data_IF_399049125933
#
_entry.id   IF_399049125933
#
_cell.length_a   1.000
_cell.length_b   1.000
_cell.length_c   1.000
_cell.angle_alpha   90.00
_cell.angle_beta   90.00
_cell.angle_gamma   90.00
#
_symmetry.space_group_name_H-M   'P 1'
#
loop_
_entity.id
_entity.type
_entity.pdbx_description
1 polymer ?
#
# COMPACT_ATOMS: atom_id res chain seq x y z
N UNK A 1 53.24 -26.85 43.51
CA UNK A 1 54.18 -26.70 41.48
C UNK A 1 52.85 -26.44 40.45
N UNK A 2 53.00 -24.90 40.27
CA UNK A 2 51.77 -24.11 39.74
C UNK A 2 52.05 -24.21 38.42
N UNK A 3 51.66 -24.76 37.37
CA UNK A 3 51.74 -24.67 35.93
C UNK A 3 50.23 -23.24 35.45
N UNK A 4 50.93 -22.79 35.28
CA UNK A 4 50.26 -21.56 34.20
C UNK A 4 49.88 -21.95 32.84
N UNK A 5 49.09 -22.03 32.11
CA UNK A 5 49.05 -22.30 31.03
C UNK A 5 48.55 -20.76 30.44
N UNK A 6 49.20 -19.87 29.60
CA UNK A 6 48.97 -19.24 28.86
C UNK A 6 48.36 -19.47 27.59
N UNK A 7 46.67 -18.65 27.70
CA UNK A 7 45.71 -19.16 26.68
C UNK A 7 46.36 -17.72 25.46
N UNK A 8 46.45 -18.06 24.81
CA UNK A 8 46.39 -17.18 23.41
C UNK A 8 45.19 -16.79 22.80
N UNK A 9 44.78 -15.57 23.21
CA UNK A 9 43.36 -15.06 22.00
C UNK A 9 43.71 -14.39 20.43
N UNK A 10 44.00 -15.41 19.91
CA UNK A 10 43.86 -15.36 18.24
C UNK A 10 42.48 -14.42 17.96
N UNK A 11 42.59 -13.00 17.50
CA UNK A 11 41.72 -11.88 17.34
C UNK A 11 41.45 -12.40 15.71
N UNK A 12 40.67 -13.15 14.85
CA UNK A 12 40.48 -13.11 13.61
C UNK A 12 39.04 -12.07 13.46
N UNK A 13 40.11 -10.69 13.07
CA UNK A 13 39.43 -9.69 12.58
C UNK A 13 38.69 -10.51 10.92
N UNK A 14 37.64 -10.71 11.18
CA UNK A 14 37.14 -11.11 9.52
C UNK A 14 36.00 -9.95 9.29
N UNK A 15 36.75 -9.93 7.56
CA UNK A 15 37.10 -8.75 6.98
C UNK A 15 34.85 -9.53 6.69
N UNK A 16 34.03 -8.97 6.79
CA UNK A 16 32.48 -9.23 6.16
C UNK A 16 32.78 -8.14 5.00
N UNK A 17 33.05 -9.08 3.91
CA UNK A 17 32.78 -9.03 2.52
C UNK A 17 31.43 -8.79 2.10
N UNK A 18 30.77 -8.01 2.31
CA UNK A 18 29.27 -7.44 1.57
C UNK A 18 29.57 -7.60 0.32
N UNK A 19 28.85 -9.58 -0.16
CA UNK A 19 28.36 -10.02 -1.26
C UNK A 19 27.40 -8.95 -1.72
N UNK A 20 27.54 -7.86 -3.04
CA UNK A 20 26.59 -7.17 -3.68
C UNK A 20 26.16 -8.46 -4.14
N UNK A 21 24.84 -8.32 -3.71
CA UNK A 21 23.75 -9.33 -4.23
C UNK A 21 23.39 -8.45 -5.56
N UNK A 22 23.79 -8.80 -7.16
CA UNK A 22 23.30 -8.75 -7.86
C UNK A 22 22.26 -9.29 -8.40
N UNK A 23 21.41 -8.02 -7.95
CA UNK A 23 19.85 -7.82 -9.03
C UNK A 23 20.25 -8.38 -10.33
N UNK A 24 19.72 -9.81 -10.52
CA UNK A 24 19.12 -10.63 -12.09
C UNK A 24 18.42 -8.97 -12.86
N UNK A 25 18.75 -8.44 -14.01
CA UNK A 25 18.07 -7.88 -14.94
C UNK A 25 16.94 -8.03 -15.17
N UNK A 26 16.14 -8.09 -15.09
CA UNK A 26 14.35 -8.39 -15.74
C UNK A 26 14.75 -7.70 -16.89
N UNK A 27 13.73 -8.98 -17.99
CA UNK A 27 14.00 -8.55 -19.56
C UNK A 27 13.77 -7.34 -20.08
N UNK A 28 13.01 -6.51 -19.58
CA UNK A 28 12.90 -5.13 -19.67
C UNK A 28 14.15 -4.12 -19.92
N UNK A 29 14.89 -4.73 -18.65
CA UNK A 29 16.47 -3.78 -18.66
C UNK A 29 17.52 -4.34 -19.48
N UNK A 30 17.56 -5.57 -19.65
CA UNK A 30 18.24 -6.30 -20.96
C UNK A 30 18.64 -5.39 -22.12
N UNK A 31 17.34 -4.94 -22.79
CA UNK A 31 17.13 -4.11 -23.92
C UNK A 31 17.50 -2.52 -23.76
N UNK A 32 17.47 -2.24 -22.29
CA UNK A 32 17.90 -1.01 -21.80
C UNK A 32 19.34 -0.87 -22.10
N UNK A 33 19.94 -1.78 -21.36
CA UNK A 33 21.34 -1.97 -21.20
C UNK A 33 22.37 -2.21 -22.32
N UNK A 34 21.56 -2.88 -23.14
CA UNK A 34 22.20 -3.35 -24.83
C UNK A 34 22.15 -1.54 -25.64
N UNK A 35 20.83 -0.91 -25.23
CA UNK A 35 21.32 0.46 -26.22
C UNK A 35 22.21 1.18 -25.69
N UNK A 36 22.44 1.43 -24.23
CA UNK A 36 23.22 2.31 -23.27
C UNK A 36 24.78 1.60 -23.88
N UNK A 37 24.80 0.14 -24.33
CA UNK A 37 26.18 -0.49 -24.16
C UNK A 37 26.56 0.01 -25.46
N UNK A 38 25.60 -0.16 -26.45
CA UNK A 38 25.97 0.11 -28.00
C UNK A 38 26.12 1.85 -28.21
N UNK A 39 25.59 2.17 -27.61
CA UNK A 39 25.53 3.97 -27.36
C UNK A 39 27.60 4.60 -26.68
N UNK A 40 27.48 3.17 -25.95
CA UNK A 40 28.99 3.71 -25.23
C UNK A 40 29.78 3.45 -26.42
N UNK A 41 30.02 2.14 -27.33
CA UNK A 41 30.81 1.75 -28.25
C UNK A 41 30.72 2.57 -29.17
N UNK A 42 29.54 3.06 -29.71
CA UNK A 42 29.63 3.91 -31.15
C UNK A 42 30.29 5.54 -30.51
N UNK A 43 30.97 5.62 -29.29
CA UNK A 43 31.39 7.23 -28.85
C UNK A 43 30.26 8.28 -28.41
N UNK A 44 29.25 8.09 -28.34
CA UNK A 44 27.85 8.60 -28.75
C UNK A 44 28.35 9.29 -27.06
N UNK A 45 28.09 8.69 -26.16
CA UNK A 45 28.49 9.39 -24.78
C UNK A 45 29.65 10.27 -24.51
N UNK A 46 30.49 10.68 -25.53
CA UNK A 46 31.54 11.91 -25.81
C UNK A 46 31.23 12.36 -26.44
N UNK A 47 30.31 12.91 -27.04
CA UNK A 47 30.00 14.03 -27.59
C UNK A 47 29.08 15.09 -26.47
N UNK A 48 30.24 16.32 -26.90
CA UNK A 48 30.13 17.68 -25.77
C UNK A 48 28.28 17.84 -25.18
N UNK A 49 27.49 17.80 -26.44
CA UNK A 49 25.82 17.74 -26.17
C UNK A 49 25.33 16.96 -25.69
N UNK A 50 25.63 15.78 -25.49
CA UNK A 50 24.99 14.75 -24.89
C UNK A 50 25.76 14.66 -23.53
N UNK A 51 26.91 14.96 -23.46
CA UNK A 51 27.44 14.69 -22.03
C UNK A 51 26.54 16.06 -21.48
N UNK A 52 26.76 17.13 -21.60
CA UNK A 52 26.07 18.30 -20.76
C UNK A 52 24.17 17.60 -20.49
N UNK A 53 23.80 16.90 -21.77
CA UNK A 53 22.65 16.38 -21.24
C UNK A 53 22.23 15.65 -20.10
N UNK A 54 23.60 14.77 -20.07
CA UNK A 54 23.41 13.74 -19.48
C UNK A 54 23.68 14.37 -17.58
N UNK A 55 24.84 15.08 -17.77
CA UNK A 55 25.10 15.97 -16.77
C UNK A 55 23.52 16.71 -15.70
N UNK A 56 22.91 17.48 -17.19
CA UNK A 56 22.12 18.50 -16.58
C UNK A 56 20.59 17.08 -15.72
N UNK A 57 20.66 16.30 -16.56
CA UNK A 57 19.70 15.05 -15.94
C UNK A 57 19.99 14.00 -14.57
N UNK A 58 21.33 13.80 -14.69
CA UNK A 58 22.01 13.52 -13.35
C UNK A 58 21.53 14.55 -12.13
N UNK A 59 22.00 16.10 -12.28
CA UNK A 59 21.92 16.83 -11.15
C UNK A 59 20.71 17.07 -10.70
N UNK A 60 19.16 17.04 -12.16
CA UNK A 60 18.19 17.04 -11.68
C UNK A 60 17.33 16.35 -11.01
N UNK A 61 18.00 14.94 -11.53
CA UNK A 61 17.33 13.37 -10.72
C UNK A 61 18.51 13.33 -8.92
N UNK A 62 19.38 13.77 -9.18
CA UNK A 62 20.79 13.65 -7.55
C UNK A 62 19.63 14.58 -6.67
N UNK A 63 19.19 15.79 -6.96
CA UNK A 63 18.47 17.17 -6.40
C UNK A 63 16.63 16.43 -5.93
N UNK A 64 15.86 15.75 -7.00
CA UNK A 64 14.67 15.26 -6.90
C UNK A 64 15.35 13.86 -5.83
N UNK A 65 16.22 12.82 -6.04
CA UNK A 65 16.15 12.26 -4.64
C UNK A 65 16.35 12.74 -3.09
N UNK A 66 17.35 13.50 -3.38
CA UNK A 66 17.70 14.06 -2.26
C UNK A 66 16.70 14.96 -0.98
N UNK A 67 16.01 15.61 -1.90
CA UNK A 67 15.51 16.36 -1.48
C UNK A 67 13.92 15.24 -1.10
N UNK A 68 13.34 14.48 -1.65
CA UNK A 68 12.15 13.24 -1.28
C UNK A 68 12.84 12.52 -0.12
N UNK A 69 13.92 12.20 -0.08
CA UNK A 69 14.69 11.37 1.19
C UNK A 69 14.52 12.68 2.22
N UNK A 70 15.42 13.63 2.38
CA UNK A 70 14.93 14.49 3.20
C UNK A 70 13.72 15.12 3.72
N UNK A 71 12.40 14.80 3.05
CA UNK A 71 10.85 14.99 3.04
C UNK A 71 10.42 13.60 3.79
N UNK A 72 10.82 12.45 3.32
CA UNK A 72 10.57 11.29 3.85
C UNK A 72 11.03 11.42 5.81
N UNK A 73 12.17 11.66 5.52
CA UNK A 73 12.40 11.68 7.26
C UNK A 73 11.62 12.58 7.87
N UNK A 74 11.26 13.72 7.60
CA UNK A 74 10.78 14.70 7.93
C UNK A 74 8.86 14.70 8.41
N UNK A 75 8.33 13.91 7.57
CA UNK A 75 7.19 14.12 7.42
C UNK A 75 6.80 12.69 8.23
N UNK A 76 5.96 12.89 8.90
CA UNK A 76 4.70 11.44 9.74
C UNK A 76 3.46 12.22 9.91
N UNK A 77 2.77 10.81 10.00
CA UNK A 77 1.47 11.18 10.10
C UNK A 77 0.68 10.28 11.12
N UNK A 78 0.81 10.99 12.63
CA UNK A 78 0.12 10.47 13.91
C UNK A 78 -1.70 9.58 13.56
N UNK A 79 -1.79 9.15 14.09
CA UNK A 79 -3.28 9.05 14.13
C UNK A 79 -4.13 9.49 15.13
N UNK A 80 -4.03 10.47 16.36
CA UNK A 80 -4.31 11.69 16.57
C UNK A 80 -4.46 12.83 15.59
N UNK A 81 -3.28 12.83 14.51
CA UNK A 81 -3.51 14.10 13.79
C UNK A 81 -4.65 13.70 12.54
N UNK A 82 -4.71 12.72 11.81
CA UNK A 82 -5.85 12.20 11.07
C UNK A 82 -7.47 12.19 11.97
N UNK A 83 -7.34 12.42 13.25
CA UNK A 83 -8.48 11.86 14.34
C UNK A 83 -9.47 13.14 14.07
N UNK A 84 -8.04 14.17 14.37
CA UNK A 84 -8.18 15.66 14.39
C UNK A 84 -8.54 16.23 12.81
N UNK A 85 -8.21 15.66 11.62
CA UNK A 85 -8.66 15.99 10.71
C UNK A 85 -9.56 15.55 10.31
N UNK A 86 -10.19 14.35 10.51
CA UNK A 86 -11.18 13.67 10.43
C UNK A 86 -12.38 14.27 10.79
N UNK A 87 -12.45 15.07 12.48
CA UNK A 87 -13.34 15.78 12.79
C UNK A 87 -13.80 17.34 12.25
N UNK A 88 -12.18 17.90 12.42
CA UNK A 88 -12.49 18.87 11.31
C UNK A 88 -13.30 18.95 9.99
N UNK A 89 -13.17 17.68 8.82
CA UNK A 89 -13.74 17.66 7.47
C UNK A 89 -15.22 16.52 7.79
N UNK A 90 -15.10 16.24 8.46
CA UNK A 90 -16.66 15.39 8.88
C UNK A 90 -17.94 15.63 7.79
N UNK A 91 -18.09 16.68 7.91
CA UNK A 91 -18.73 17.22 7.11
C UNK A 91 -19.02 17.06 5.55
N UNK A 92 -17.65 16.68 5.01
CA UNK A 92 -17.22 16.91 3.83
C UNK A 92 -17.34 14.88 3.21
N UNK A 93 -17.17 14.00 4.60
CA UNK A 93 -17.45 12.57 4.41
C UNK A 93 -18.74 11.71 4.36
N UNK A 94 -19.63 12.65 3.22
CA UNK A 94 -20.94 12.44 3.05
C UNK A 94 -21.18 10.91 2.07
N UNK A 95 -21.85 9.99 2.33
CA UNK A 95 -21.91 8.86 0.80
C UNK A 95 -22.37 9.09 0.35
N UNK A 96 -22.04 9.59 -0.87
CA UNK A 96 -22.99 9.66 -2.31
C UNK A 96 -23.47 8.69 -2.53
N UNK A 97 -23.45 7.77 -2.84
CA UNK A 97 -24.36 6.33 -2.75
C UNK A 97 -24.18 5.42 -1.54
N UNK A 98 -25.55 4.55 -1.76
CA UNK A 98 -25.72 3.49 -0.72
C UNK A 98 -24.47 2.57 -0.69
N UNK A 99 -23.79 2.34 0.42
CA UNK A 99 -22.65 1.71 -0.12
C UNK A 99 -22.68 0.49 1.19
N UNK A 100 -22.40 -1.28 0.59
CA UNK A 100 -21.98 -2.32 0.97
C UNK A 100 -20.92 -2.72 1.63
N UNK A 101 -21.21 -2.85 3.38
CA UNK A 101 -19.70 -3.50 4.06
C UNK A 101 -19.95 -5.38 3.60
N UNK A 102 -19.48 -6.06 2.99
CA UNK A 102 -19.15 -7.40 2.88
C UNK A 102 -18.18 -7.64 3.26
N UNK A 103 -18.00 -9.41 3.03
CA UNK A 103 -16.95 -10.38 3.25
C UNK A 103 -16.87 -10.65 2.09
N UNK A 104 -16.09 -11.20 1.77
CA UNK A 104 -15.66 -11.91 0.02
C UNK A 104 -14.83 -13.00 0.45
N UNK A 105 -15.27 -14.20 0.67
CA UNK A 105 -14.25 -15.04 0.69
C UNK A 105 -14.20 -16.17 -1.09
N UNK A 106 -13.14 -16.56 -0.93
CA UNK A 106 -12.90 -17.02 -2.75
C UNK A 106 -12.10 -18.02 -2.20
N UNK A 107 -12.42 -19.25 -3.38
CA UNK A 107 -12.23 -20.63 -3.30
C UNK A 107 -11.79 -21.13 -4.63
N UNK A 108 -10.56 -21.93 -4.66
CA UNK A 108 -10.76 -22.71 -6.06
C UNK A 108 -11.43 -23.99 -5.99
N UNK A 109 -12.07 -24.41 -5.30
CA UNK A 109 -12.97 -25.86 -4.92
C UNK A 109 -14.29 -24.93 -4.63
N UNK A 110 -14.97 -25.66 -5.33
CA UNK A 110 -16.90 -25.06 -5.38
C UNK A 110 -17.38 -26.07 -3.95
N UNK A 111 -16.98 -27.21 -3.14
CA UNK A 111 -17.24 -27.98 -2.28
C UNK A 111 -17.22 -27.16 -1.44
N UNK A 112 -15.67 -26.54 -1.10
CA UNK A 112 -15.30 -25.61 -0.38
C UNK A 112 -16.31 -24.28 0.07
N UNK A 113 -16.40 -23.92 -1.27
CA UNK A 113 -17.00 -22.47 -1.39
C UNK A 113 -18.78 -22.66 -1.08
N UNK A 114 -19.55 -23.98 -1.26
CA UNK A 114 -20.90 -24.36 -0.62
C UNK A 114 -20.61 -24.88 0.88
N UNK A 115 -19.55 -25.85 1.31
CA UNK A 115 -19.31 -26.10 3.15
C UNK A 115 -19.12 -24.25 3.93
N UNK A 116 -18.82 -23.52 3.45
CA UNK A 116 -18.41 -22.17 3.94
C UNK A 116 -20.10 -21.99 3.87
N UNK A 117 -20.45 -21.41 2.91
CA UNK A 117 -22.14 -20.84 2.45
C UNK A 117 -23.08 -21.50 3.77
N UNK A 118 -22.80 -22.78 4.27
CA UNK A 118 -23.20 -23.52 5.00
C UNK A 118 -23.50 -23.25 5.94
N UNK A 119 -21.89 -23.11 6.65
CA UNK A 119 -21.86 -22.49 7.69
C UNK A 119 -22.34 -21.27 8.01
N UNK A 120 -22.61 -20.42 7.17
CA UNK A 120 -22.31 -18.86 7.55
C UNK A 120 -23.82 -18.71 7.10
N UNK A 121 -25.14 -19.57 6.46
CA UNK A 121 -25.92 -19.46 6.86
C UNK A 121 -26.62 -20.42 7.99
N UNK A 122 -26.04 -21.10 8.72
CA UNK A 122 -26.23 -21.67 10.62
C UNK A 122 -25.90 -20.21 11.38
N UNK A 123 -24.66 -19.13 11.29
CA UNK A 123 -24.79 -18.12 12.03
C UNK A 123 -26.15 -17.08 12.11
N UNK A 124 -26.84 -16.90 12.84
CA UNK A 124 -28.03 -16.29 12.85
C UNK A 124 -27.80 -14.49 13.48
N UNK A 125 -26.92 -14.57 13.97
CA UNK A 125 -26.70 -13.22 14.27
C UNK A 125 -24.88 -13.26 13.91
N UNK A 126 -24.31 -11.69 14.08
CA UNK A 126 -22.91 -11.72 14.35
C UNK A 126 -22.79 -11.57 15.74
N UNK A 127 -23.93 -11.54 16.56
CA UNK A 127 -23.58 -11.12 18.22
C UNK A 127 -22.91 -13.06 18.13
N UNK A 128 -23.26 -14.00 17.12
CA UNK A 128 -22.97 -15.13 17.38
C UNK A 128 -21.08 -15.59 17.49
N UNK A 129 -20.62 -14.92 18.56
CA UNK A 129 -19.18 -14.88 18.58
C UNK A 129 -18.37 -16.18 18.32
N UNK A 130 -18.71 -17.26 18.53
CA UNK A 130 -18.32 -17.95 18.28
C UNK A 130 -17.85 -18.92 17.21
N UNK A 131 -19.03 -18.96 16.19
CA UNK A 131 -19.47 -19.24 15.12
C UNK A 131 -18.95 -18.70 14.06
N UNK A 132 -18.87 -17.66 14.20
CA UNK A 132 -18.96 -16.31 12.68
C UNK A 132 -17.10 -16.01 13.05
N UNK A 133 -16.92 -16.00 14.29
CA UNK A 133 -15.40 -15.65 14.27
C UNK A 133 -14.50 -16.84 14.04
N UNK A 134 -14.94 -17.95 14.24
CA UNK A 134 -14.47 -19.26 13.71
C UNK A 134 -13.96 -19.43 12.11
N UNK A 135 -15.24 -19.00 11.39
CA UNK A 135 -14.85 -19.01 10.06
C UNK A 135 -13.71 -18.08 9.51
N UNK A 136 -14.18 -16.79 9.91
CA UNK A 136 -13.18 -15.79 9.66
C UNK A 136 -11.82 -16.08 9.76
N UNK A 137 -11.41 -16.68 10.90
CA UNK A 137 -10.05 -17.06 11.13
C UNK A 137 -9.81 -18.29 10.47
N UNK A 138 -10.76 -19.22 9.91
CA UNK A 138 -10.27 -20.00 9.29
C UNK A 138 -10.37 -19.84 7.87
N UNK A 139 -10.95 -19.15 7.38
CA UNK A 139 -11.13 -18.77 5.67
C UNK A 139 -10.79 -17.58 5.28
N UNK A 140 -10.33 -16.39 6.28
CA UNK A 140 -9.33 -15.01 5.94
C UNK A 140 -10.21 -14.25 4.74
N UNK A 141 -11.65 -14.11 4.92
CA UNK A 141 -12.19 -13.46 4.06
C UNK A 141 -11.86 -12.30 3.78
N UNK A 142 -11.99 -11.45 2.46
CA UNK A 142 -11.74 -10.29 2.45
C UNK A 142 -12.73 -9.30 2.91
N UNK A 143 -12.52 -8.43 4.08
CA UNK A 143 -13.30 -7.20 3.97
C UNK A 143 -13.86 -5.54 3.02
N UNK A 144 -14.32 -5.54 2.46
CA UNK A 144 -14.75 -4.75 1.23
C UNK A 144 -15.73 -3.57 1.69
N UNK A 145 -15.45 -2.42 1.26
CA UNK A 145 -16.91 -1.45 1.55
C UNK A 145 -16.71 -1.17 -0.36
N UNK A 146 -17.96 -1.45 -0.59
CA UNK A 146 -18.37 -0.74 -1.60
C UNK A 146 -19.55 -0.22 -2.17
N UNK A 147 -19.75 0.24 -2.92
CA UNK A 147 -20.86 1.25 -4.05
C UNK A 147 -21.75 0.16 -4.51
N UNK A 148 -22.75 0.46 -3.96
CA UNK A 148 -23.99 -0.51 -4.16
C UNK A 148 -24.23 -0.76 -6.51
N UNK A 149 -23.64 0.44 -6.86
CA UNK A 149 -23.74 0.24 -8.25
C UNK A 149 -22.63 -0.37 -8.74
N UNK A 150 -21.31 -0.65 -8.34
CA UNK A 150 -20.51 -1.10 -8.50
C UNK A 150 -20.18 -3.13 -8.49
N UNK A 151 -21.03 -3.59 -7.68
CA UNK A 151 -21.60 -4.71 -7.97
C UNK A 151 -22.47 -5.07 -9.08
N UNK A 152 -22.54 -6.34 -9.41
CA UNK A 152 -22.94 -6.97 -10.42
C UNK A 152 -24.46 -7.03 -9.85
N UNK A 153 -25.32 -6.75 -10.89
CA UNK A 153 -26.82 -6.53 -10.13
C UNK A 153 -27.19 -8.12 -9.70
N UNK A 154 -27.24 -8.78 -10.43
CA UNK A 154 -27.67 -10.43 -9.76
C UNK A 154 -26.94 -10.44 -8.56
N UNK A 155 -26.17 -10.09 -7.84
CA UNK A 155 -25.32 -10.41 -6.85
C UNK A 155 -25.94 -9.32 -6.09
N UNK A 156 -25.95 -7.88 -6.31
CA UNK A 156 -26.38 -6.92 -5.49
C UNK A 156 -27.98 -7.21 -5.28
N UNK A 157 -28.78 -7.75 -6.32
CA UNK A 157 -30.32 -8.03 -5.71
C UNK A 157 -30.54 -8.93 -4.93
N UNK A 158 -29.61 -9.89 -4.90
CA UNK A 158 -29.64 -10.83 -3.74
C UNK A 158 -29.05 -10.77 -2.39
N UNK A 159 -28.13 -10.16 -2.25
CA UNK A 159 -27.72 -9.24 -1.26
C UNK A 159 -28.61 -8.34 -0.62
N UNK A 160 -29.15 -7.46 -1.25
CA UNK A 160 -30.36 -6.76 -0.50
C UNK A 160 -31.77 -7.07 -0.20
N UNK A 161 -31.85 -9.13 -1.19
CA UNK A 161 -33.04 -8.86 -1.44
C UNK A 161 -34.18 -9.14 0.51
N UNK A 162 -33.11 -9.13 1.32
CA UNK A 162 -34.11 -9.03 2.99
C UNK A 162 -32.99 -7.99 3.49
N UNK A 163 -34.17 -7.46 4.12
CA UNK A 163 -33.53 -6.40 5.04
C UNK A 163 -33.36 -6.90 6.48
N UNK A 164 -32.34 -6.44 7.23
CA UNK A 164 -32.23 -6.59 8.63
C UNK A 164 -31.48 -7.90 8.73
N UNK A 165 -31.51 -8.95 8.11
CA UNK A 165 -30.51 -9.98 8.15
C UNK A 165 -29.18 -10.24 7.44
N UNK A 166 -28.55 -10.94 8.43
CA UNK A 166 -27.16 -11.05 7.14
C UNK A 166 -27.45 -11.80 5.98
N UNK A 167 -27.07 -11.67 5.04
CA UNK A 167 -27.27 -12.24 3.30
C UNK A 167 -25.74 -12.92 2.93
N UNK A 168 -25.63 -14.20 2.68
CA UNK A 168 -25.01 -14.78 1.96
C UNK A 168 -25.58 -15.20 0.31
N UNK A 169 -24.63 -15.04 -0.39
CA UNK A 169 -25.02 -15.14 -1.35
C UNK A 169 -23.37 -15.91 -1.92
N UNK A 170 -23.90 -16.67 -2.92
CA UNK A 170 -22.97 -17.56 -3.87
C UNK A 170 -23.21 -19.16 -3.44
N UNK A 171 -22.31 -20.42 -3.46
CA UNK A 171 -20.71 -19.98 -4.36
C UNK A 171 -21.63 -19.51 -5.53
N UNK A 172 -20.85 -18.33 -6.51
CA UNK A 172 -20.52 -18.05 -7.52
C UNK A 172 -19.25 -18.15 -8.69
N UNK A 173 -18.95 -18.31 -9.88
CA UNK A 173 -17.76 -18.62 -10.48
C UNK A 173 -17.70 -17.02 -10.60
N UNK A 174 -16.23 -17.31 -10.38
CA UNK A 174 -15.39 -15.15 -10.29
C UNK A 174 -13.91 -15.90 -10.91
N UNK A 175 -13.51 -15.30 -11.59
CA UNK A 175 -12.09 -15.01 -12.36
C UNK A 175 -11.41 -16.36 -12.21
N UNK A 176 -11.95 -17.91 -12.55
CA UNK A 176 -11.68 -19.01 -12.41
C UNK A 176 -11.57 -20.16 -11.07
N UNK A 177 -12.29 -19.17 -10.26
CA UNK A 177 -12.53 -20.07 -9.08
C UNK A 177 -14.11 -19.72 -8.27
N UNK A 178 -14.81 -19.74 -7.42
CA UNK A 178 -15.55 -19.23 -6.95
C UNK A 178 -15.67 -18.48 -5.58
N UNK A 179 -16.48 -17.92 -5.14
CA UNK A 179 -16.64 -16.77 -4.36
C UNK A 179 -17.76 -16.38 -3.52
N UNK A 180 -18.17 -16.49 -1.94
CA UNK A 180 -19.07 -16.51 -1.40
C UNK A 180 -18.93 -15.04 -0.76
N UNK A 181 -20.63 -14.14 -0.83
CA UNK A 181 -20.24 -13.08 -0.37
C UNK A 181 -21.23 -13.10 0.90
N UNK A 182 -20.90 -12.12 1.90
CA UNK A 182 -21.70 -12.45 3.19
C UNK A 182 -21.78 -10.86 3.62
N UNK A 183 -22.95 -10.35 3.75
CA UNK A 183 -23.72 -8.89 4.04
C UNK A 183 -23.58 -8.37 5.71
N UNK A 184 -22.00 -8.11 5.67
CA UNK A 184 -22.43 -7.20 7.32
C UNK A 184 -23.22 -5.79 7.67
N UNK A 185 -23.26 -5.14 6.70
CA UNK A 185 -23.70 -3.45 6.64
C UNK A 185 -24.66 -3.17 5.52
N UNK A 186 -25.38 -2.47 5.60
CA UNK A 186 -25.87 -1.72 4.66
C UNK A 186 -25.74 0.06 5.21
N UNK A 187 -24.82 0.92 4.59
CA UNK A 187 -24.59 1.99 4.62
C UNK A 187 -25.70 3.05 3.42
N UNK A 188 -26.74 4.20 3.92
CA UNK A 188 -27.49 4.29 3.35
C UNK A 188 -27.11 6.07 2.68
N UNK A 189 -27.50 6.40 1.36
CA UNK A 189 -27.01 7.64 1.30
C UNK A 189 -27.09 8.34 1.71
N UNK A 190 -26.44 9.57 1.95
CA UNK A 190 -26.64 10.95 2.67
C UNK A 190 -25.84 10.51 4.31
N UNK A 191 -25.33 9.39 4.53
CA UNK A 191 -24.98 9.39 6.18
C UNK A 191 -23.08 9.55 6.32
N UNK A 192 -23.15 10.14 6.95
CA UNK A 192 -21.38 10.25 7.44
C UNK A 192 -20.86 9.07 7.36
N UNK A 193 -19.48 8.71 6.53
CA UNK A 193 -18.50 7.55 6.71
C UNK A 193 -18.06 7.68 7.80
N UNK A 194 -17.72 6.31 8.38
CA UNK A 194 -16.88 6.52 10.10
C UNK A 194 -15.74 6.73 9.89
N UNK A 195 -14.95 7.32 10.29
CA UNK A 195 -13.43 7.23 10.10
C UNK A 195 -12.88 6.17 9.41
N UNK A 196 -12.66 5.03 10.32
CA UNK A 196 -12.19 3.82 9.55
C UNK A 196 -12.33 3.57 7.91
N UNK A 197 -13.50 3.85 7.40
CA UNK A 197 -13.35 3.65 6.01
C UNK A 197 -12.90 5.05 5.23
N UNK A 198 -12.45 6.55 5.68
CA UNK A 198 -11.94 7.06 5.39
C UNK A 198 -10.22 7.58 5.71
N UNK A 199 -10.02 6.76 6.96
CA UNK A 199 -8.50 6.88 7.24
C UNK A 199 -7.42 7.03 6.36
N UNK A 200 -7.08 5.86 5.78
CA UNK A 200 -5.95 5.98 4.33
C UNK A 200 -6.23 7.24 3.70
N UNK A 201 -6.88 7.39 2.59
CA UNK A 201 -7.32 8.80 2.46
C UNK A 201 -6.94 9.84 3.10
N UNK A 202 -7.48 10.17 4.09
CA UNK A 202 -7.00 11.31 5.21
C UNK A 202 -5.62 11.52 5.91
N UNK A 203 -5.14 9.89 5.70
CA UNK A 203 -3.55 9.50 6.46
C UNK A 203 -2.62 9.95 5.06
N UNK A 204 -3.41 10.11 3.42
CA UNK A 204 -2.63 10.31 2.66
C UNK A 204 -2.72 11.65 2.06
N UNK A 205 -3.45 12.28 2.61
CA UNK A 205 -4.05 13.80 2.08
C UNK A 205 -2.92 14.52 3.30
N UNK A 206 -3.25 13.98 4.61
CA UNK A 206 -2.02 14.65 5.35
C UNK A 206 -0.64 14.21 5.37
N UNK A 207 -0.50 13.46 4.70
CA UNK A 207 1.15 13.17 4.49
C UNK A 207 1.42 13.98 2.78
N UNK A 208 0.67 14.07 1.97
CA UNK A 208 0.85 15.18 0.64
C UNK A 208 0.67 16.56 1.24
N UNK A 209 0.16 16.80 2.38
CA UNK A 209 -0.01 18.77 2.43
C UNK A 209 0.97 18.93 3.68
N UNK A 210 1.33 17.97 4.67
CA UNK A 210 3.06 18.02 5.22
C UNK A 210 4.00 18.04 4.26
N UNK A 211 4.44 17.14 3.43
CA UNK A 211 5.32 16.80 2.56
C UNK A 211 5.25 18.25 1.59
N UNK A 212 4.74 18.89 1.22
CA UNK A 212 4.47 20.19 0.45
C UNK A 212 5.03 21.07 1.27
N UNK A 213 4.48 21.74 2.41
CA UNK A 213 5.16 22.60 3.41
C UNK A 213 6.60 21.98 3.31
N UNK A 214 6.82 20.83 3.68
CA UNK A 214 8.57 20.59 4.47
C UNK A 214 9.25 20.85 3.06
N UNK A 215 8.72 20.72 2.07
CA UNK A 215 9.83 20.65 0.97
C UNK A 215 9.61 22.27 0.52
N UNK A 216 8.56 22.66 0.34
CA UNK A 216 8.65 24.40 0.28
C UNK A 216 10.07 24.74 0.90
N UNK A 217 9.93 24.56 2.44
CA UNK A 217 10.77 25.44 3.68
C UNK A 217 11.87 24.67 3.28
N UNK A 218 12.57 23.33 2.83
CA UNK A 218 13.86 22.68 2.56
C UNK A 218 14.32 23.02 1.30
N UNK A 219 13.78 23.57 0.38
CA UNK A 219 14.10 24.20 -0.45
C UNK A 219 14.78 25.42 -0.53
N UNK A 220 13.82 26.45 0.43
CA UNK A 220 13.91 27.95 0.74
C UNK A 220 15.47 27.48 1.66
N UNK A 221 15.32 26.83 3.08
CA UNK A 221 17.03 26.68 3.53
C UNK A 221 17.86 26.29 2.52
N UNK A 222 18.03 25.25 1.58
CA UNK A 222 18.94 25.30 0.80
C UNK A 222 19.28 26.25 0.31
N UNK A 223 18.71 26.86 -0.59
CA UNK A 223 18.69 28.09 -1.65
C UNK A 223 19.71 29.30 -0.60
N UNK A 224 18.88 29.19 0.32
CA UNK A 224 19.90 30.12 0.94
C UNK A 224 21.32 29.67 1.50
N UNK A 225 21.38 28.55 1.91
CA UNK A 225 22.77 27.43 2.47
C UNK A 225 23.72 27.71 1.43
N UNK A 226 22.93 27.53 0.08
CA UNK A 226 24.13 26.81 -0.93
C UNK A 226 23.94 27.85 -2.32
N UNK A 227 23.26 28.89 -2.43
CA UNK A 227 22.80 29.43 -3.40
C UNK A 227 23.71 30.98 -3.35
N UNK A 228 24.61 30.95 -2.58
CA UNK A 228 25.43 32.24 -3.30
C UNK A 228 26.97 31.13 -3.89
N UNK A 229 26.65 29.69 -4.12
CA UNK A 229 28.21 28.86 -5.16
C UNK A 229 27.84 29.10 -6.55
N UNK A 230 27.21 29.77 -7.05
CA UNK A 230 27.03 30.16 -8.48
C UNK A 230 27.64 30.77 -8.56
N UNK A 231 28.15 31.70 -8.09
CA UNK A 231 29.50 33.44 -8.93
C UNK A 231 30.79 32.67 -8.37
N UNK A 232 31.40 31.71 -9.27
CA UNK A 232 32.39 31.57 -9.39
C UNK A 232 32.84 30.82 -10.93
#
# INVERSE_FOLDING_TARGET
MIIRCFSVFLFFAGCAEQTKELVEPTTKNKSRDALVFAATEDGFVFDEQIKSRLEDQRRKVLGKLYLENLVARRVSVSMGEVEAYYNKTKKQHVRNARELLILRFSFASLDTARLVRKKLDRVTSPADDGGFSGIIAEFKPTRELVDEIKIKKTIRTQLLRRRGSPVTVGPLSVGGGYAVFHLLKVYEKGTTKEQIHVQEKLRNQLVAMKSHAVRSSLVDSLKVKYGGHEKK
#
